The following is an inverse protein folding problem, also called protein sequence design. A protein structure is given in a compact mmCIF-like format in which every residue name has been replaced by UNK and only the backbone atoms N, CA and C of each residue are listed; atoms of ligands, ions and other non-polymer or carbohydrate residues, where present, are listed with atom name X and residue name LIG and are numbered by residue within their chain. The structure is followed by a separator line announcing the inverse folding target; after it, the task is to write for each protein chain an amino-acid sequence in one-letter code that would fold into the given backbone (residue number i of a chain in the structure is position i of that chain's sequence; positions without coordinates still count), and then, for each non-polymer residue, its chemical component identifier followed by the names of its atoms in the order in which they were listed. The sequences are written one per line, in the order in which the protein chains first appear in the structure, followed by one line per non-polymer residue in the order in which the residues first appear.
data_IF_518994444476
#
_entry.id   IF_518994444476
#
_cell.length_a   1.000
_cell.length_b   1.000
_cell.length_c   1.000
_cell.angle_alpha   90.00
_cell.angle_beta   90.00
_cell.angle_gamma   90.00
#
_symmetry.space_group_name_H-M   'P 1'
#
loop_
_entity.id
_entity.type
_entity.pdbx_description
1 polymer ?
#
# COMPACT_ATOMS: atom_id res chain seq x y z
N UNK A 1 -1.43 -0.14 1.54
CA UNK A 1 -2.86 -1.40 0.98
C UNK A 1 -3.74 -1.59 1.68
N UNK A 2 -3.98 -1.45 2.85
CA UNK A 2 -5.19 -2.29 3.34
C UNK A 2 -6.30 -1.27 3.44
N UNK A 3 -5.93 0.44 2.89
CA UNK A 3 -6.91 0.86 2.94
C UNK A 3 -7.16 2.06 4.30
N UNK A 4 -6.48 1.62 5.08
CA UNK A 4 -5.91 2.31 6.13
C UNK A 4 -5.71 3.48 6.21
N UNK A 5 -6.76 4.76 7.40
CA UNK A 5 -6.66 6.76 6.48
C UNK A 5 -5.00 6.82 7.99
N UNK A 6 -5.24 6.11 8.77
CA UNK A 6 -4.44 6.58 10.20
C UNK A 6 -2.95 5.33 9.93
N UNK A 7 -2.11 5.53 10.55
CA UNK A 7 -1.12 4.81 10.41
C UNK A 7 0.19 5.73 12.01
N UNK A 8 1.09 4.86 12.41
CA UNK A 8 1.86 6.00 13.28
C UNK A 8 3.02 4.94 13.51
N UNK A 9 4.06 5.50 14.46
CA UNK A 9 5.22 4.63 15.23
C UNK A 9 5.03 4.49 16.27
N UNK A 10 5.68 3.76 17.04
CA UNK A 10 5.85 3.32 17.97
C UNK A 10 7.40 2.91 18.63
N UNK A 11 7.53 3.27 19.93
CA UNK A 11 8.61 2.75 20.40
C UNK A 11 8.27 1.39 21.41
N UNK A 12 8.77 0.44 21.33
CA UNK A 12 8.72 -1.01 21.99
C UNK A 12 9.91 -1.70 22.51
N UNK A 13 9.26 -2.26 23.98
CA UNK A 13 10.49 -3.21 24.85
C UNK A 13 11.02 -3.80 23.48
N UNK A 14 12.42 -4.22 23.50
CA UNK A 14 12.83 -5.22 22.70
C UNK A 14 12.57 -6.62 23.78
N UNK A 15 11.57 -7.74 22.89
CA UNK A 15 11.81 -8.99 23.81
C UNK A 15 12.62 -10.08 22.96
N UNK A 16 12.57 -11.32 23.94
CA UNK A 16 13.11 -12.37 23.25
C UNK A 16 12.34 -12.93 22.30
N UNK A 17 13.20 -13.75 20.61
CA UNK A 17 12.20 -14.02 19.57
C UNK A 17 10.99 -14.56 20.56
N UNK A 18 11.25 -15.70 21.17
CA UNK A 18 10.08 -16.68 21.54
C UNK A 18 9.27 -16.06 22.21
N UNK A 19 9.58 -14.88 22.87
CA UNK A 19 7.71 -14.60 23.00
C UNK A 19 7.37 -13.00 22.43
N UNK A 20 7.60 -13.67 21.01
CA UNK A 20 6.85 -12.84 19.90
C UNK A 20 8.09 -12.06 18.78
N UNK A 21 7.26 -11.64 17.83
CA UNK A 21 8.03 -10.24 17.49
C UNK A 21 7.27 -8.82 17.15
N UNK A 22 7.95 -7.95 17.51
CA UNK A 22 6.83 -6.50 17.94
C UNK A 22 5.90 -6.83 19.14
N UNK A 23 6.14 -7.67 19.87
CA UNK A 23 4.82 -8.00 20.75
C UNK A 23 5.68 -6.76 22.59
N UNK A 24 6.67 -6.20 22.69
CA UNK A 24 6.94 -6.12 23.76
C UNK A 24 5.93 -4.77 24.18
N UNK A 25 6.56 -4.20 25.27
CA UNK A 25 5.54 -2.78 26.18
C UNK A 25 5.63 -1.80 25.41
N UNK A 26 4.46 -1.14 25.12
CA UNK A 26 4.50 0.23 24.42
C UNK A 26 4.78 1.19 25.52
N UNK A 27 6.06 2.17 24.63
CA UNK A 27 6.52 3.06 25.33
C UNK A 27 5.95 4.54 25.22
N UNK A 28 5.42 4.82 24.11
CA UNK A 28 5.27 5.47 23.29
C UNK A 28 4.41 5.35 21.95
N UNK A 29 3.74 5.84 21.34
CA UNK A 29 3.19 6.10 20.07
C UNK A 29 3.05 7.51 19.57
N UNK A 30 3.19 7.40 18.42
CA UNK A 30 2.65 9.18 17.53
C UNK A 30 1.19 8.25 16.68
N UNK A 31 0.15 8.82 16.50
CA UNK A 31 -0.49 8.60 15.38
C UNK A 31 -0.16 9.61 14.34
N UNK A 32 -0.49 9.32 12.85
CA UNK A 32 -0.48 9.64 11.70
C UNK A 32 -1.68 9.78 10.72
N UNK A 33 -2.02 11.07 10.52
CA UNK A 33 -2.99 10.59 9.05
C UNK A 33 -2.02 10.38 7.89
N UNK A 34 -2.68 9.37 6.98
CA UNK A 34 -1.77 8.75 5.68
C UNK A 34 -2.34 9.82 4.85
N UNK A 35 -1.92 10.60 4.18
CA UNK A 35 -2.42 11.56 3.22
C UNK A 35 -2.93 11.02 1.58
N UNK A 36 -4.05 11.23 1.30
CA UNK A 36 -4.62 10.80 0.51
C UNK A 36 -3.53 11.06 -0.91
N UNK A 37 -3.74 9.79 -2.13
CA UNK A 37 -2.39 9.77 -2.80
C UNK A 37 -1.10 9.54 -2.27
N UNK A 38 -0.68 9.23 -0.96
CA UNK A 38 0.21 9.26 -0.31
C UNK A 38 0.96 7.77 -1.00
N UNK A 39 2.51 7.64 -1.39
CA UNK A 39 3.04 6.93 -2.04
C UNK A 39 4.14 6.50 -0.63
N UNK A 40 4.02 4.88 -0.98
CA UNK A 40 5.33 4.11 0.53
C UNK A 40 6.86 5.29 1.04
N UNK A 41 7.47 5.99 -0.32
CA UNK A 41 8.45 6.26 0.02
C UNK A 41 8.34 8.03 0.75
N UNK A 42 7.32 8.58 0.63
CA UNK A 42 6.72 9.51 1.42
C UNK A 42 6.23 9.63 2.74
N UNK A 43 5.75 8.31 3.10
CA UNK A 43 4.70 8.18 3.92
C UNK A 43 6.25 7.62 5.23
N UNK A 44 7.05 6.85 4.07
CA UNK A 44 8.42 6.46 4.86
C UNK A 44 9.00 7.57 5.67
N UNK A 45 9.47 8.42 5.07
CA UNK A 45 10.12 9.67 5.29
C UNK A 45 9.33 10.64 6.33
N UNK A 46 7.88 10.96 6.29
CA UNK A 46 7.47 11.44 7.33
C UNK A 46 7.55 10.79 8.28
N UNK A 47 7.13 9.37 8.25
CA UNK A 47 7.61 8.41 9.46
C UNK A 47 8.42 8.19 10.64
N UNK A 48 9.65 8.26 9.48
CA UNK A 48 10.85 8.56 9.91
C UNK A 48 11.34 9.91 11.06
N UNK A 49 10.84 10.93 10.53
CA UNK A 49 11.05 11.82 11.78
C UNK A 49 10.15 12.23 12.62
N UNK A 50 8.85 11.81 12.61
CA UNK A 50 8.43 11.41 13.41
C UNK A 50 8.76 10.10 14.86
N UNK A 51 9.24 8.95 14.02
CA UNK A 51 9.81 7.91 14.88
C UNK A 51 11.25 8.40 15.69
N UNK A 52 11.99 9.67 14.98
CA UNK A 52 13.26 9.54 15.63
C UNK A 52 13.11 10.58 17.11
N UNK A 53 12.08 11.42 16.56
CA UNK A 53 11.60 12.74 17.95
C UNK A 53 10.92 11.84 18.52
N UNK A 54 10.16 10.64 18.64
CA UNK A 54 9.19 9.98 19.62
C UNK A 54 10.08 9.40 20.35
N UNK A 55 11.26 8.63 19.43
CA UNK A 55 12.59 7.94 20.57
C UNK A 55 13.36 8.49 21.29
N UNK A 56 13.22 10.11 20.50
CA UNK A 56 14.02 10.87 21.74
C UNK A 56 13.72 11.32 22.97
N UNK A 57 12.19 11.96 22.73
CA UNK A 57 11.37 11.91 23.87
C UNK A 57 11.11 10.70 24.67
N UNK A 58 11.01 9.53 24.25
CA UNK A 58 10.76 8.39 25.00
C UNK A 58 12.09 7.87 26.16
N UNK A 59 13.09 8.17 25.67
CA UNK A 59 14.80 7.92 26.00
C UNK A 59 14.72 9.33 27.39
N UNK A 60 14.50 10.35 27.06
CA UNK A 60 14.60 11.44 28.03
C UNK A 60 13.35 11.14 29.75
N UNK A 61 12.46 10.49 29.08
CA UNK A 61 11.53 10.06 30.52
C UNK A 61 11.73 9.37 30.78
N UNK A 62 12.83 8.06 29.92
CA UNK A 62 13.06 7.22 31.20
C UNK A 62 14.47 7.45 32.00
N UNK A 63 15.13 8.59 31.02
CA UNK A 63 16.01 8.94 32.15
C UNK A 63 15.62 9.53 33.26
N UNK A 64 14.80 10.51 33.18
CA UNK A 64 13.68 11.15 34.50
C UNK A 64 12.97 10.49 34.98
N UNK A 65 12.78 8.96 34.92
CA UNK A 65 12.17 8.48 35.82
C UNK A 65 10.75 8.51 35.59
N UNK A 66 10.48 8.90 34.31
CA UNK A 66 8.85 9.37 34.05
C UNK A 66 8.49 8.33 33.28
N UNK A 67 8.64 7.31 32.76
CA UNK A 67 8.54 6.39 32.14
C UNK A 67 7.03 5.61 32.19
N UNK A 68 6.00 5.50 31.06
CA UNK A 68 4.61 4.83 31.54
C UNK A 68 5.02 3.78 30.34
N UNK A 69 5.62 2.29 31.02
CA UNK A 69 5.04 1.49 29.49
C UNK A 69 3.69 0.69 29.42
N UNK A 70 3.15 0.76 28.66
CA UNK A 70 1.84 -0.11 28.72
C UNK A 70 2.01 -1.59 27.39
N UNK A 71 1.64 -2.51 28.22
CA UNK A 71 1.78 -3.86 27.71
C UNK A 71 0.69 -4.22 26.58
N UNK A 72 1.27 -4.71 25.48
CA UNK A 72 0.09 -4.48 24.42
C UNK A 72 -0.86 -5.79 24.79
N UNK A 73 -1.72 -6.29 24.22
CA UNK A 73 -3.05 -7.24 24.59
C UNK A 73 -2.55 -8.03 23.72
N UNK A 74 -3.10 -9.29 24.19
CA UNK A 74 -2.54 -10.57 23.54
C UNK A 74 -3.82 -10.87 22.98
N UNK A 75 -3.55 -10.70 21.97
CA UNK A 75 -4.42 -10.44 20.72
C UNK A 75 -3.80 -11.65 19.30
N UNK A 76 -4.66 -12.69 19.26
CA UNK A 76 -3.83 -14.16 18.14
C UNK A 76 -4.24 -13.46 16.91
N UNK A 77 -5.54 -12.14 16.84
CA UNK A 77 -6.03 -11.99 15.74
C UNK A 77 -5.29 -10.56 14.85
N UNK A 78 -4.66 -10.29 16.27
CA UNK A 78 -3.69 -9.29 15.59
C UNK A 78 -3.08 -8.94 14.43
N UNK A 79 -3.29 -7.73 13.70
CA UNK A 79 -3.24 -8.14 11.98
C UNK A 79 -1.56 -8.15 12.19
N UNK A 80 -1.00 -8.57 10.96
CA UNK A 80 0.46 -8.92 10.58
C UNK A 80 0.77 -8.00 9.20
N UNK A 81 1.60 -7.36 8.96
CA UNK A 81 2.48 -6.75 7.89
C UNK A 81 3.45 -8.08 7.51
N UNK A 82 2.89 -9.11 6.77
CA UNK A 82 4.16 -10.11 6.12
C UNK A 82 4.96 -9.36 5.04
N UNK A 83 5.83 -9.65 4.47
CA UNK A 83 7.23 -9.28 3.57
C UNK A 83 6.12 -9.34 2.38
N UNK A 84 6.43 -8.23 1.45
CA UNK A 84 5.81 -8.26 -0.03
C UNK A 84 6.21 -9.32 -0.70
N UNK A 85 5.39 -9.94 -1.56
CA UNK A 85 5.84 -11.23 -2.18
C UNK A 85 5.36 -10.86 -3.85
N UNK A 86 5.84 -11.84 -4.71
CA UNK A 86 5.38 -11.62 -6.66
C UNK A 86 3.92 -11.33 -6.35
N UNK A 87 3.04 -12.53 -5.20
CA UNK A 87 1.73 -12.39 -5.35
C UNK A 87 1.12 -11.32 -5.03
N UNK A 88 1.37 -9.83 -4.24
CA UNK A 88 1.02 -9.08 -3.88
C UNK A 88 1.25 -7.88 -4.76
N UNK A 89 1.93 -7.95 -5.90
CA UNK A 89 1.94 -7.00 -7.22
C UNK A 89 0.82 -7.92 -8.35
N UNK A 90 0.29 -8.91 -8.39
CA UNK A 90 -0.26 -9.49 -9.58
C UNK A 90 -2.13 -9.21 -9.17
N UNK A 91 -2.05 -8.61 -10.64
CA UNK A 91 -3.15 -7.57 -10.22
C UNK A 91 -4.06 -8.97 -11.29
N UNK A 92 -5.42 -8.99 -10.75
CA UNK A 92 -6.36 -9.66 -11.51
C UNK A 92 -7.45 -8.84 -11.40
N UNK A 93 -8.00 -8.25 -12.77
CA UNK A 93 -8.50 -7.35 -12.64
C UNK A 93 -10.32 -7.90 -12.77
N UNK A 94 -10.05 -9.02 -12.73
CA UNK A 94 -11.85 -9.65 -12.74
C UNK A 94 -12.20 -9.50 -11.33
N UNK A 95 -11.04 -9.34 -10.50
CA UNK A 95 -11.76 -9.49 -8.53
C UNK A 95 -11.39 -8.38 -8.12
N UNK A 96 -9.85 -7.13 -8.44
CA UNK A 96 -9.37 -5.94 -8.20
C UNK A 96 -10.43 -4.55 -9.04
N UNK A 97 -10.79 -4.14 -8.15
CA UNK A 97 -11.04 -2.58 -8.63
C UNK A 97 -9.98 -2.03 -9.02
N UNK A 98 -9.99 -1.02 -9.79
CA UNK A 98 -9.22 0.27 -10.35
C UNK A 98 -8.58 0.78 -8.78
N UNK A 99 -9.22 1.25 -8.05
CA UNK A 99 -8.73 1.62 -6.37
C UNK A 99 -7.89 0.56 -6.01
N UNK A 100 -8.08 -0.64 -5.93
CA UNK A 100 -7.45 -1.34 -5.21
C UNK A 100 -6.02 -1.34 -5.86
N UNK A 101 -6.22 -1.60 -7.04
CA UNK A 101 -4.73 -1.83 -7.81
C UNK A 101 -4.11 -0.63 -7.96
N UNK A 102 -4.61 0.71 -7.73
CA UNK A 102 -3.66 1.90 -7.72
C UNK A 102 -3.26 2.28 -5.98
N UNK A 103 -4.26 1.78 -5.14
CA UNK A 103 -3.69 1.30 -3.57
C UNK A 103 -2.43 0.88 -3.60
N UNK A 104 -2.45 -0.63 -4.07
CA UNK A 104 -1.37 -1.35 -3.92
C UNK A 104 -0.39 -1.49 -4.80
N UNK A 105 -0.54 0.27 -6.00
CA UNK A 105 0.65 0.40 -6.49
C UNK A 105 0.85 1.66 -5.46
N UNK A 106 0.54 2.37 -5.06
CA UNK A 106 1.21 3.46 -3.91
C UNK A 106 2.31 2.85 -2.89
N UNK A 107 1.57 1.90 -2.60
CA UNK A 107 1.91 0.70 -1.18
C UNK A 107 3.53 0.03 -1.57
N UNK A 108 3.56 -0.83 -2.65
CA UNK A 108 4.41 -1.57 -3.32
C UNK A 108 5.46 -1.25 -3.96
N UNK A 109 5.46 -0.53 -5.21
CA UNK A 109 5.63 0.08 -5.78
C UNK A 109 7.11 0.21 -6.21
N UNK A 110 7.74 0.16 -5.11
CA UNK A 110 9.14 0.89 -4.78
C UNK A 110 10.06 -0.26 -4.77
N UNK A 111 9.10 -1.37 -4.33
CA UNK A 111 9.67 -2.79 -4.57
C UNK A 111 9.47 -3.57 -5.42
N UNK A 112 8.67 -3.63 -6.00
CA UNK A 112 7.46 -4.63 -7.27
C UNK A 112 6.92 -4.08 -7.73
N UNK A 113 6.90 -3.58 -9.23
CA UNK A 113 6.23 -3.14 -10.15
C UNK A 113 4.70 -3.79 -10.25
N UNK A 114 3.46 -3.58 -10.53
CA UNK A 114 2.35 -4.09 -10.67
C UNK A 114 2.50 -5.09 -12.39
N UNK A 115 2.03 -6.00 -11.95
CA UNK A 115 2.12 -7.21 -12.90
C UNK A 115 1.29 -7.63 -13.65
N UNK A 116 0.66 -8.01 -14.72
CA UNK A 116 -0.72 -9.14 -15.28
C UNK A 116 -0.12 -10.15 -16.43
N UNK A 117 -0.70 -10.79 -16.46
CA UNK A 117 -0.30 -11.99 -17.50
C UNK A 117 -1.25 -11.37 -18.71
N UNK A 118 -0.45 -11.21 -20.01
CA UNK A 118 -0.98 -11.57 -21.31
C UNK A 118 -1.63 -12.71 -21.66
N UNK A 119 -2.46 -13.08 -22.78
CA UNK A 119 -2.70 -14.33 -23.42
C UNK A 119 -1.68 -15.19 -24.06
N UNK A 120 -0.82 -14.39 -24.21
CA UNK A 120 0.29 -15.32 -24.54
C UNK A 120 1.29 -16.19 -23.40
N UNK A 121 0.74 -15.04 -22.18
CA UNK A 121 1.32 -15.95 -20.90
C UNK A 121 2.65 -15.08 -20.86
N UNK A 122 2.73 -13.87 -21.45
CA UNK A 122 3.98 -13.49 -20.46
C UNK A 122 3.61 -12.35 -20.00
N UNK A 123 4.69 -12.12 -18.82
CA UNK A 123 3.71 -11.51 -17.93
C UNK A 123 4.09 -9.63 -18.16
N UNK A 124 3.20 -8.99 -18.08
CA UNK A 124 3.36 -7.52 -18.28
C UNK A 124 3.06 -6.84 -17.07
N UNK A 125 4.19 -5.82 -17.20
CA UNK A 125 4.55 -4.70 -15.73
C UNK A 125 3.59 -3.74 -15.99
N UNK A 126 2.85 -3.03 -15.06
CA UNK A 126 1.94 -1.31 -15.21
C UNK A 126 2.77 -0.92 -14.35
N UNK A 127 2.93 0.12 -15.00
CA UNK A 127 3.90 1.28 -14.13
C UNK A 127 2.87 2.62 -14.06
N UNK A 128 3.22 3.33 -12.90
CA UNK A 128 2.09 4.49 -12.28
C UNK A 128 0.57 4.02 -12.90
N UNK A 129 0.26 3.21 -12.56
CA UNK A 129 -1.58 2.82 -12.69
C UNK A 129 -2.27 3.92 -11.93
N UNK A 130 -3.52 4.76 -12.75
CA UNK A 130 -4.36 5.94 -11.24
C UNK A 130 -5.31 5.53 -12.00
N UNK A 131 -6.50 5.63 -11.14
CA UNK A 131 -7.90 5.32 -11.40
C UNK A 131 -8.56 6.57 -12.43
N UNK A 132 -9.09 5.77 -13.13
CA UNK A 132 -9.74 7.17 -13.72
C UNK A 132 -11.46 7.16 -13.64
N UNK A 133 -11.93 8.49 -12.97
CA UNK A 133 -12.71 8.66 -12.34
C UNK A 133 -14.56 8.51 -13.62
N UNK A 134 -14.01 8.47 -14.34
CA UNK A 134 -14.78 8.43 -15.56
C UNK A 134 -14.42 8.09 -16.70
N UNK A 135 -14.86 7.45 -17.94
CA UNK A 135 -14.23 6.98 -19.16
C UNK A 135 -15.80 7.21 -20.15
N UNK A 136 -15.53 8.36 -21.11
CA UNK A 136 -16.57 7.66 -21.93
C UNK A 136 -17.40 6.77 -22.74
N UNK A 137 -18.82 6.60 -22.93
CA UNK A 137 -19.02 5.65 -23.24
C UNK A 137 -18.64 4.85 -24.43
N UNK A 138 -18.26 5.46 -25.45
CA UNK A 138 -17.68 4.61 -26.90
C UNK A 138 -16.23 4.31 -26.59
N UNK A 139 -15.50 4.19 -24.97
CA UNK A 139 -14.59 3.46 -24.62
C UNK A 139 -15.09 2.61 -24.11
N UNK A 140 -16.04 2.72 -23.06
CA UNK A 140 -16.78 1.68 -22.16
C UNK A 140 -17.22 0.27 -23.50
N UNK A 141 -17.56 0.75 -24.48
CA UNK A 141 -18.24 -0.56 -25.71
C UNK A 141 -17.04 -0.94 -25.53
N UNK A 142 -15.85 -0.41 -26.12
CA UNK A 142 -14.64 -0.96 -26.35
C UNK A 142 -14.06 -1.87 -25.21
N UNK A 143 -13.98 -1.90 -23.93
CA UNK A 143 -14.15 -2.60 -22.93
C UNK A 143 -14.77 -3.44 -22.54
N UNK A 144 -15.57 -4.34 -22.92
CA UNK A 144 -17.01 -5.27 -23.01
C UNK A 144 -16.62 -5.99 -21.75
N UNK A 145 -15.52 -6.43 -20.98
CA UNK A 145 -15.51 -7.44 -20.03
C UNK A 145 -13.71 -6.46 -19.26
N UNK A 146 -13.88 -7.34 -17.85
CA UNK A 146 -12.56 -7.19 -17.10
C UNK A 146 -10.77 -7.60 -17.64
N UNK A 147 -9.96 -6.77 -17.62
CA UNK A 147 -9.23 -7.05 -18.10
C UNK A 147 -8.80 -6.08 -19.99
N UNK A 148 -9.94 -6.46 -20.51
CA UNK A 148 -9.82 -5.37 -21.77
C UNK A 148 -9.16 -4.16 -21.50
N UNK A 149 -8.07 -3.81 -22.38
CA UNK A 149 -7.47 -2.85 -22.72
C UNK A 149 -7.73 -2.10 -24.00
N UNK A 150 -8.07 -0.54 -24.00
CA UNK A 150 -7.47 -0.48 -25.06
C UNK A 150 -5.89 1.53 -24.97
N UNK A 151 -5.65 1.30 -26.02
CA UNK A 151 -4.64 2.40 -25.98
C UNK A 151 -5.63 3.43 -26.65
N UNK A 152 -5.98 4.70 -24.97
CA UNK A 152 -6.70 5.92 -25.73
C UNK A 152 -5.65 6.71 -26.01
N UNK A 153 -5.38 7.34 -27.30
CA UNK A 153 -4.08 8.90 -27.59
C UNK A 153 -4.47 9.46 -27.45
N UNK A 154 -5.73 10.47 -26.91
CA UNK A 154 -5.65 11.94 -25.83
C UNK A 154 -5.34 11.84 -24.66
N UNK A 155 -5.14 10.35 -23.64
CA UNK A 155 -4.24 10.60 -22.68
C UNK A 155 -3.16 10.03 -22.35
N UNK A 156 -2.91 9.42 -23.97
CA UNK A 156 -1.53 8.48 -24.01
C UNK A 156 -0.85 7.06 -23.02
N UNK A 157 -2.24 6.07 -22.93
CA UNK A 157 -2.33 5.26 -21.63
C UNK A 157 -3.65 4.09 -22.18
N UNK A 158 -2.94 3.29 -21.81
CA UNK A 158 -3.99 2.15 -21.74
C UNK A 158 -4.78 2.40 -20.75
N UNK A 159 -5.91 2.40 -21.11
CA UNK A 159 -6.77 2.32 -20.28
C UNK A 159 -7.43 0.44 -20.19
N UNK A 160 -7.89 -0.03 -18.85
CA UNK A 160 -7.96 -0.82 -18.41
C UNK A 160 -9.17 -0.84 -17.76
N UNK A 161 -10.27 -2.31 -18.05
CA UNK A 161 -11.62 -2.13 -17.43
C UNK A 161 -11.12 -3.10 -16.00
N UNK A 162 -11.42 -2.81 -14.87
CA UNK A 162 -11.47 -3.91 -13.84
C UNK A 162 -13.20 -3.77 -13.33
N UNK A 163 -12.26 -4.81 -12.28
CA UNK A 163 -13.91 -5.56 -11.32
C UNK A 163 -15.39 -4.01 -11.14
N UNK A 164 -16.11 -4.10 -10.92
CA UNK A 164 -17.23 -3.19 -10.40
C UNK A 164 -17.02 -2.56 -10.90
N UNK A 165 -16.95 -2.11 -12.49
CA UNK A 165 -16.88 -1.30 -13.59
C UNK A 165 -16.52 -0.01 -13.28
N UNK A 166 -15.15 -0.13 -12.95
CA UNK A 166 -13.90 0.76 -12.11
C UNK A 166 -12.83 0.39 -13.36
N UNK A 167 -12.03 1.98 -13.49
CA UNK A 167 -11.41 1.73 -14.90
C UNK A 167 -9.75 2.19 -14.51
N UNK A 168 -8.76 1.35 -15.08
CA UNK A 168 -7.56 2.01 -14.69
C UNK A 168 -6.58 2.73 -15.96
N UNK A 169 -5.89 4.08 -16.14
CA UNK A 169 -5.19 4.30 -16.88
C UNK A 169 -3.42 3.92 -16.20
N UNK A 170 -3.13 3.66 -17.60
CA UNK A 170 -1.91 2.88 -17.38
C UNK A 170 -0.85 3.36 -18.61
N UNK A 171 0.03 4.55 -18.21
CA UNK A 171 0.92 5.39 -18.64
C UNK A 171 2.19 5.22 -19.59
N UNK A 172 2.57 3.39 -18.93
CA UNK A 172 3.15 2.82 -19.49
C UNK A 172 3.43 1.36 -19.37
N UNK A 173 3.31 0.42 -20.11
CA UNK A 173 3.73 -1.09 -19.98
C UNK A 173 5.52 -1.26 -20.52
N UNK A 174 5.78 -2.68 -19.72
CA UNK A 174 6.73 -3.28 -19.60
C UNK A 174 6.51 -4.84 -20.02
N UNK A 175 7.21 -5.18 -21.23
CA UNK A 175 7.00 -6.59 -21.20
C UNK A 175 8.15 -7.17 -21.27
#
# INVERSE_FOLDING_TARGET
MNGERETGVCVIEMTERKKGIDSGAIWGYERMEIPHGAMFPTLRDSLAVAGGNLLVSTLRDMLAGRDTRTHQPTDPNAPRAPLITMHDSAVDFRVMTADNIERRHRAISHQKPMTTLLKTGRTLQLHEPSVLPSVPEELKDSLPQEGCAIFHAPSKALVVRCAGETYLSVPMVRA
#
